data_IF_558091348534
#
_entry.id   IF_558091348534
#
_cell.length_a   1.000
_cell.length_b   1.000
_cell.length_c   1.000
_cell.angle_alpha   90.00
_cell.angle_beta   90.00
_cell.angle_gamma   90.00
#
_symmetry.space_group_name_H-M   'P 1'
#
loop_
_entity.id
_entity.type
_entity.pdbx_description
1 polymer ?
#
# COMPACT_ATOMS: atom_id res chain seq x y z
N UNK A 1 -14.31 14.90 -1.46
CA UNK A 1 -14.38 13.56 -2.48
C UNK A 1 -13.80 12.75 -3.07
N UNK A 2 -12.89 13.75 -4.13
CA UNK A 2 -12.07 13.06 -5.31
C UNK A 2 -11.51 12.27 -4.92
N UNK A 3 -10.51 12.34 -3.82
CA UNK A 3 -9.39 11.18 -2.95
C UNK A 3 -10.42 9.59 -2.94
N UNK A 4 -11.12 9.58 -2.04
CA UNK A 4 -12.02 8.11 -2.31
C UNK A 4 -11.89 7.82 -3.30
N UNK A 5 -12.58 8.67 -4.87
CA UNK A 5 -12.71 8.01 -5.71
C UNK A 5 -11.74 7.68 -7.04
N UNK A 6 -10.70 8.22 -6.31
CA UNK A 6 -9.54 8.02 -6.95
C UNK A 6 -8.67 6.75 -6.03
N UNK A 7 -9.01 6.99 -5.35
CA UNK A 7 -8.23 5.20 -4.68
C UNK A 7 -9.18 4.08 -5.29
N UNK A 8 -10.28 3.97 -5.08
CA UNK A 8 -11.24 2.90 -5.41
C UNK A 8 -11.13 3.05 -7.42
N UNK A 9 -11.02 3.74 -7.83
CA UNK A 9 -10.36 3.49 -9.09
C UNK A 9 -8.55 3.06 -9.35
N UNK A 10 -8.13 3.63 -8.73
CA UNK A 10 -6.83 2.95 -8.95
C UNK A 10 -6.29 1.50 -8.02
N UNK A 11 -7.19 1.38 -6.94
CA UNK A 11 -6.99 -0.39 -6.76
C UNK A 11 -8.03 -1.32 -7.35
N UNK A 12 -9.20 -0.74 -8.19
CA UNK A 12 -9.72 -2.08 -8.51
C UNK A 12 -10.32 -1.94 -10.13
N UNK A 13 -9.02 -0.55 -10.86
CA UNK A 13 -9.38 -0.86 -12.41
C UNK A 13 -8.01 -0.37 -13.05
N UNK A 14 -7.20 -0.43 -12.39
CA UNK A 14 -6.24 0.17 -12.85
C UNK A 14 -4.73 -0.89 -12.98
N UNK A 15 -4.24 -1.42 -14.14
CA UNK A 15 -3.87 -2.50 -14.69
C UNK A 15 -2.68 -2.20 -14.09
N UNK A 16 -1.07 -2.82 -13.32
CA UNK A 16 0.21 -2.36 -12.67
C UNK A 16 0.94 -3.87 -13.40
N UNK A 17 2.05 -3.04 -14.63
CA UNK A 17 2.94 -4.04 -15.27
C UNK A 17 3.84 -4.67 -14.15
N UNK A 18 3.70 -4.11 -12.42
CA UNK A 18 4.90 -5.06 -11.87
C UNK A 18 3.91 -6.65 -11.51
N UNK A 19 2.55 -6.09 -11.64
CA UNK A 19 1.84 -7.63 -11.16
C UNK A 19 1.23 -8.13 -12.57
N UNK A 20 1.77 -8.42 -13.42
CA UNK A 20 1.72 -9.32 -14.60
C UNK A 20 0.06 -8.25 -15.27
N UNK A 21 -0.09 -6.78 -14.90
CA UNK A 21 -1.17 -6.14 -15.47
C UNK A 21 -2.28 -6.73 -15.16
N UNK A 22 -2.32 -7.39 -13.55
CA UNK A 22 -3.26 -7.60 -12.57
C UNK A 22 -3.62 -6.18 -11.70
N UNK A 23 -4.96 -5.95 -11.54
CA UNK A 23 -5.16 -4.92 -10.12
C UNK A 23 -4.62 -5.21 -8.89
N UNK A 24 -4.40 -4.11 -8.22
CA UNK A 24 -4.05 -4.46 -6.90
C UNK A 24 -4.87 -5.49 -5.89
N UNK A 25 -6.30 -4.89 -6.27
CA UNK A 25 -7.25 -6.05 -5.68
C UNK A 25 -7.08 -7.60 -5.59
N UNK A 26 -7.48 -7.38 -7.21
CA UNK A 26 -7.33 -8.77 -8.11
C UNK A 26 -5.73 -9.46 -7.58
N UNK A 27 -4.75 -9.05 -7.63
CA UNK A 27 -3.41 -9.22 -7.11
C UNK A 27 -3.51 -9.61 -5.63
N UNK A 28 -3.99 -9.03 -4.56
CA UNK A 28 -4.67 -9.59 -3.29
C UNK A 28 -5.53 -10.69 -2.96
N UNK A 29 -6.69 -10.35 -3.62
CA UNK A 29 -7.15 -12.02 -3.96
C UNK A 29 -6.65 -13.13 -4.32
N UNK A 30 -5.74 -13.34 -5.00
CA UNK A 30 -5.60 -14.34 -5.96
C UNK A 30 -4.50 -14.79 -4.68
N UNK A 31 -3.35 -13.69 -4.36
CA UNK A 31 -2.24 -13.92 -3.96
C UNK A 31 -2.26 -13.75 -2.70
N UNK A 32 -3.53 -13.76 -1.84
CA UNK A 32 -3.78 -13.66 -0.36
C UNK A 32 -3.10 -14.09 0.45
N UNK A 33 -2.32 -15.55 0.48
CA UNK A 33 -1.16 -15.90 1.19
C UNK A 33 0.15 -15.30 0.96
N UNK A 34 0.50 -14.79 0.16
CA UNK A 34 1.52 -13.83 0.42
C UNK A 34 1.33 -12.31 0.35
N UNK A 35 0.06 -11.77 0.74
CA UNK A 35 -0.01 -10.55 1.17
C UNK A 35 0.13 -10.48 2.61
N UNK A 36 1.20 -10.93 2.93
CA UNK A 36 2.09 -10.50 4.02
C UNK A 36 2.09 -8.44 4.17
N UNK A 37 0.96 -8.44 5.12
CA UNK A 37 0.78 -7.30 5.68
C UNK A 37 1.96 -7.04 6.62
N UNK A 38 3.50 -7.17 6.07
CA UNK A 38 4.73 -6.73 7.03
C UNK A 38 4.20 -5.66 7.59
N UNK A 39 4.35 -5.96 9.02
CA UNK A 39 4.89 -4.11 9.50
C UNK A 39 6.01 -3.85 9.30
N UNK A 40 6.15 -2.72 8.24
CA UNK A 40 7.68 -2.33 8.14
C UNK A 40 8.42 -1.86 9.86
N UNK A 41 9.04 -2.55 9.79
CA UNK A 41 10.11 -1.87 10.88
C UNK A 41 10.89 -0.86 10.65
N UNK A 42 10.24 0.00 10.66
CA UNK A 42 11.08 1.60 10.23
C UNK A 42 11.14 1.82 11.64
N UNK A 43 12.40 2.01 11.91
CA UNK A 43 12.98 2.41 12.73
C UNK A 43 12.29 4.52 12.58
N UNK A 44 12.13 4.61 14.29
CA UNK A 44 10.94 5.79 14.18
C UNK A 44 11.80 7.08 14.18
N UNK A 45 12.06 7.85 13.77
CA UNK A 45 13.15 9.05 12.96
C UNK A 45 13.06 9.97 14.67
N UNK A 46 14.45 9.43 14.75
CA UNK A 46 15.06 10.72 15.86
C UNK A 46 14.91 12.23 15.74
N UNK A 47 13.73 12.89 15.51
CA UNK A 47 13.85 14.09 15.40
C UNK A 47 14.15 14.60 17.06
N UNK A 48 15.68 15.61 16.91
CA UNK A 48 16.11 15.73 18.42
C UNK A 48 14.97 16.51 18.65
N UNK A 49 14.66 16.06 20.16
CA UNK A 49 13.62 16.85 20.89
C UNK A 49 12.03 16.55 20.63
N UNK A 50 11.57 16.09 19.39
CA UNK A 50 10.18 15.52 19.18
C UNK A 50 9.61 14.23 19.36
N UNK A 51 8.36 14.24 19.75
CA UNK A 51 7.68 12.71 19.46
C UNK A 51 8.10 11.81 18.41
N UNK A 52 8.29 10.27 18.54
CA UNK A 52 8.72 9.62 17.39
C UNK A 52 7.55 9.64 16.66
N UNK A 53 7.96 9.29 15.15
CA UNK A 53 7.15 9.33 14.11
C UNK A 53 7.55 8.68 13.41
N UNK A 54 6.68 7.83 12.42
CA UNK A 54 7.01 6.46 11.42
C UNK A 54 7.46 7.30 10.13
N UNK A 55 8.76 7.05 10.15
CA UNK A 55 9.30 7.99 8.45
C UNK A 55 8.77 6.23 7.88
#
# INVERSE_FOLDING_TARGET
QRMAEYLVLYNSKRPHKSLELMTPVDYILRESKNCNMWWTHTPPCKLHGKRPYWC
#
